data_IF_136902040241
#
_entry.id   IF_136902040241
#
_cell.length_a   1.000
_cell.length_b   1.000
_cell.length_c   1.000
_cell.angle_alpha   90.00
_cell.angle_beta   90.00
_cell.angle_gamma   90.00
#
_symmetry.space_group_name_H-M   'P 1'
#
loop_
_entity.id
_entity.type
_entity.pdbx_description
1 polymer ?
#
# COMPACT_ATOMS: atom_id res chain seq x y z
N UNK A 1 -3.88 -128.30 17.57
CA UNK A 1 -3.07 -127.65 16.71
C UNK A 1 -4.13 -126.30 16.12
N UNK A 2 -4.26 -125.40 16.77
CA UNK A 2 -5.40 -123.95 16.43
C UNK A 2 -4.62 -122.60 16.10
N UNK A 3 -4.62 -121.60 15.60
CA UNK A 3 -4.36 -120.20 15.38
C UNK A 3 -4.36 -120.14 13.62
N UNK A 4 -4.83 -119.31 12.84
CA UNK A 4 -5.55 -117.95 13.19
C UNK A 4 -6.10 -117.67 11.82
N UNK A 5 -7.11 -117.27 11.73
CA UNK A 5 -7.81 -116.71 10.38
C UNK A 5 -7.63 -115.07 9.82
N UNK A 6 -7.62 -114.52 9.10
CA UNK A 6 -7.51 -113.67 8.07
C UNK A 6 -8.19 -112.57 8.76
N UNK A 7 -8.17 -111.31 9.39
CA UNK A 7 -8.90 -110.38 10.03
C UNK A 7 -8.55 -108.58 8.84
N UNK A 8 -8.84 -108.54 7.64
CA UNK A 8 -8.53 -107.27 7.53
C UNK A 8 -9.79 -105.73 7.60
N UNK A 9 -8.99 -105.12 8.92
CA UNK A 9 -9.44 -104.57 9.50
C UNK A 9 -9.78 -103.45 8.15
N UNK A 10 -10.87 -103.28 7.59
CA UNK A 10 -11.46 -101.72 6.86
C UNK A 10 -11.46 -100.52 7.90
N UNK A 11 -10.22 -99.55 7.21
CA UNK A 11 -9.97 -98.38 7.89
C UNK A 11 -11.11 -97.41 7.38
N UNK A 12 -12.11 -97.05 7.59
CA UNK A 12 -13.31 -96.31 7.96
C UNK A 12 -12.46 -94.90 7.93
N UNK A 13 -12.38 -94.31 6.69
CA UNK A 13 -11.79 -93.19 6.92
C UNK A 13 -12.47 -91.68 8.03
N UNK A 14 -11.83 -91.60 8.78
CA UNK A 14 -12.38 -90.86 9.84
C UNK A 14 -12.89 -89.47 9.47
N UNK A 15 -14.03 -89.15 9.82
CA UNK A 15 -13.95 -87.26 8.80
C UNK A 15 -13.37 -86.86 9.86
N UNK A 16 -12.21 -86.04 9.45
CA UNK A 16 -12.09 -85.10 10.66
C UNK A 16 -12.93 -83.92 11.29
N UNK A 17 -13.55 -84.10 12.59
CA UNK A 17 -14.32 -83.44 13.12
C UNK A 17 -14.18 -81.69 12.89
N UNK A 18 -15.53 -80.93 12.32
CA UNK A 18 -15.92 -79.46 12.05
C UNK A 18 -15.15 -79.07 13.66
N UNK A 19 -14.30 -77.84 13.12
CA UNK A 19 -14.33 -76.78 14.59
C UNK A 19 -15.02 -76.22 14.99
N UNK A 20 -15.31 -76.69 16.28
CA UNK A 20 -16.53 -75.78 17.03
C UNK A 20 -16.18 -74.17 17.23
N UNK A 21 -17.07 -73.24 17.55
CA UNK A 21 -16.96 -72.15 17.65
C UNK A 21 -16.67 -71.57 19.08
N UNK A 22 -16.96 -72.95 19.95
CA UNK A 22 -16.62 -72.87 21.41
C UNK A 22 -14.77 -73.18 21.42
N UNK A 23 -14.17 -73.46 20.36
CA UNK A 23 -13.12 -74.22 20.45
C UNK A 23 -12.47 -72.64 20.28
N UNK A 24 -13.26 -71.59 19.42
CA UNK A 24 -12.08 -70.20 19.25
C UNK A 24 -12.25 -69.32 20.14
N UNK A 25 -10.90 -69.19 21.01
CA UNK A 25 -10.62 -68.03 21.60
C UNK A 25 -11.14 -66.40 21.79
N UNK A 26 -11.41 -66.12 22.59
CA UNK A 26 -12.31 -64.68 22.48
C UNK A 26 -11.73 -63.87 23.56
N UNK A 27 -11.07 -62.76 23.03
CA UNK A 27 -10.31 -61.65 23.86
C UNK A 27 -11.29 -60.56 23.85
N UNK A 28 -11.17 -59.35 24.39
CA UNK A 28 -11.58 -58.67 25.25
C UNK A 28 -12.46 -57.55 23.42
N UNK A 29 -12.09 -58.26 22.73
CA UNK A 29 -12.41 -57.10 21.31
C UNK A 29 -13.01 -58.55 20.18
N UNK A 30 -12.81 -59.29 20.62
CA UNK A 30 -13.43 -60.60 19.64
C UNK A 30 -12.64 -61.77 19.19
N UNK A 31 -12.99 -62.37 18.55
CA UNK A 31 -12.30 -63.76 18.55
C UNK A 31 -10.89 -63.38 18.51
N UNK A 32 -10.02 -64.40 18.49
CA UNK A 32 -8.53 -64.39 18.30
C UNK A 32 -8.53 -64.58 16.79
N UNK A 33 -7.31 -63.83 16.14
CA UNK A 33 -7.32 -63.39 14.88
C UNK A 33 -6.56 -64.71 14.22
N UNK A 34 -5.22 -65.31 15.28
CA UNK A 34 -4.56 -66.45 14.59
C UNK A 34 -5.44 -67.54 15.10
N UNK A 35 -6.00 -67.89 15.99
CA UNK A 35 -6.86 -69.09 16.64
C UNK A 35 -8.15 -69.33 15.03
N UNK A 36 -8.63 -68.16 15.18
CA UNK A 36 -9.48 -68.04 13.83
C UNK A 36 -8.83 -68.51 12.38
N UNK A 37 -7.64 -67.71 11.81
CA UNK A 37 -7.31 -68.41 10.37
C UNK A 37 -7.04 -70.01 10.82
N UNK A 38 -6.61 -70.10 11.76
CA UNK A 38 -6.29 -71.83 11.71
C UNK A 38 -7.65 -72.53 11.49
N UNK A 39 -8.65 -72.17 12.57
CA UNK A 39 -10.22 -72.68 12.29
C UNK A 39 -10.27 -72.88 10.78
N UNK A 40 -10.31 -71.64 10.16
CA UNK A 40 -10.85 -71.64 8.66
C UNK A 40 -9.67 -72.08 7.84
N UNK A 41 -8.61 -72.38 8.19
CA UNK A 41 -7.67 -73.60 7.48
C UNK A 41 -7.96 -74.86 7.65
N UNK A 42 -8.40 -75.38 8.73
CA UNK A 42 -8.91 -76.58 8.98
C UNK A 42 -10.37 -76.70 8.68
N UNK A 43 -11.29 -76.12 8.52
CA UNK A 43 -12.21 -76.14 7.68
C UNK A 43 -12.02 -76.42 5.72
N UNK A 44 -11.07 -75.67 5.58
CA UNK A 44 -10.52 -75.49 3.83
C UNK A 44 -9.77 -77.31 3.54
N UNK A 45 -8.95 -77.94 4.52
CA UNK A 45 -8.85 -79.32 4.70
C UNK A 45 -9.90 -80.01 4.27
N UNK A 46 -10.94 -79.55 5.38
CA UNK A 46 -12.53 -80.57 5.32
C UNK A 46 -12.88 -80.49 4.15
N UNK A 47 -13.69 -79.32 3.91
CA UNK A 47 -14.14 -78.80 2.24
C UNK A 47 -13.34 -79.85 1.36
N UNK A 48 -12.01 -79.85 0.95
CA UNK A 48 -11.29 -80.57 0.14
C UNK A 48 -11.60 -81.73 -0.13
N UNK A 49 -11.47 -82.31 1.21
CA UNK A 49 -11.61 -83.91 1.89
C UNK A 49 -13.32 -84.42 1.29
N UNK A 50 -14.25 -83.31 2.12
CA UNK A 50 -15.55 -83.36 1.28
C UNK A 50 -15.67 -83.91 -0.25
N UNK A 51 -14.97 -82.77 -0.97
CA UNK A 51 -15.39 -82.99 -2.54
C UNK A 51 -14.85 -84.09 -2.69
N UNK A 52 -13.45 -84.26 -2.87
CA UNK A 52 -12.75 -85.64 -2.99
C UNK A 52 -14.22 -87.57 -2.46
N UNK A 53 -14.74 -87.19 -1.25
CA UNK A 53 -15.24 -88.18 -1.19
C UNK A 53 -16.87 -88.33 -2.07
N UNK A 54 -16.95 -87.07 -2.00
CA UNK A 54 -18.35 -86.58 -3.01
C UNK A 54 -17.96 -87.24 -4.51
N UNK A 55 -16.96 -86.80 -4.88
CA UNK A 55 -16.39 -87.24 -6.33
C UNK A 55 -16.51 -88.57 -6.53
N UNK A 56 -15.61 -89.55 -5.17
CA UNK A 56 -15.34 -91.31 -5.30
C UNK A 56 -16.83 -91.55 -5.20
N UNK A 57 -18.07 -90.76 -4.72
CA UNK A 57 -19.25 -91.57 -4.52
C UNK A 57 -20.40 -90.82 -5.55
N UNK A 58 -20.05 -90.31 -6.60
CA UNK A 58 -20.65 -89.66 -8.21
C UNK A 58 -19.99 -90.34 -8.62
N UNK A 59 -18.92 -91.27 -8.77
CA UNK A 59 -17.89 -92.02 -9.77
C UNK A 59 -18.94 -93.77 -9.11
N UNK A 60 -19.15 -93.46 -8.16
CA UNK A 60 -19.53 -95.35 -7.69
C UNK A 60 -21.25 -95.18 -7.88
N UNK A 61 -22.11 -94.00 -7.61
CA UNK A 61 -23.14 -94.52 -7.54
C UNK A 61 -24.12 -94.17 -8.94
N UNK A 62 -23.65 -95.11 -9.97
CA UNK A 62 -24.43 -95.69 -11.15
C UNK A 62 -25.31 -97.03 -10.74
N UNK A 63 -24.49 -97.51 -9.75
CA UNK A 63 -25.98 -99.21 -9.21
C UNK A 63 -26.31 -98.82 -8.29
N UNK A 64 -27.55 -98.79 -8.54
CA UNK A 64 -28.21 -98.31 -7.18
C UNK A 64 -29.20 -99.26 -6.29
N UNK A 65 -28.45 -99.10 -4.82
CA UNK A 65 -27.83 -98.93 -3.64
C UNK A 65 -27.05 -97.90 -2.72
N UNK A 66 -28.38 -96.83 -2.03
CA UNK A 66 -27.54 -95.69 -1.30
C UNK A 66 -27.09 -97.05 -0.09
N UNK A 67 -25.89 -96.90 -0.08
CA UNK A 67 -24.44 -97.12 0.78
C UNK A 67 -25.02 -95.94 2.13
N UNK A 68 -25.14 -96.40 3.30
CA UNK A 68 -25.00 -95.59 4.35
C UNK A 68 -23.79 -94.55 4.62
N UNK A 69 -22.79 -94.92 4.14
CA UNK A 69 -21.36 -94.03 4.01
C UNK A 69 -22.04 -92.96 2.77
N UNK A 70 -22.49 -93.39 1.87
CA UNK A 70 -23.02 -92.19 0.65
C UNK A 70 -23.79 -91.24 1.52
N UNK A 71 -24.96 -91.98 2.07
CA UNK A 71 -25.85 -90.47 3.03
C UNK A 71 -24.64 -89.22 4.00
N UNK A 72 -24.22 -90.01 5.04
CA UNK A 72 -23.66 -89.25 5.96
C UNK A 72 -22.49 -88.06 5.28
N UNK A 73 -21.91 -88.40 3.95
CA UNK A 73 -21.08 -87.65 3.30
C UNK A 73 -22.06 -86.06 2.83
N UNK A 74 -23.31 -86.38 2.10
CA UNK A 74 -24.42 -86.04 1.25
C UNK A 74 -24.88 -84.76 2.76
N UNK A 75 -25.03 -85.59 3.82
CA UNK A 75 -25.58 -84.76 5.19
C UNK A 75 -24.86 -83.74 5.03
N UNK A 76 -23.28 -84.18 5.90
CA UNK A 76 -22.57 -83.13 5.51
C UNK A 76 -22.23 -82.14 4.79
N UNK A 77 -22.39 -82.40 3.75
CA UNK A 77 -21.92 -81.46 2.54
C UNK A 77 -23.61 -80.34 2.10
N UNK A 78 -24.97 -80.76 3.16
CA UNK A 78 -25.47 -79.58 3.45
C UNK A 78 -25.92 -79.01 4.41
N UNK A 79 -24.84 -79.69 5.71
CA UNK A 79 -24.83 -78.62 6.56
C UNK A 79 -23.97 -77.62 6.55
N UNK A 80 -23.00 -77.86 5.65
CA UNK A 80 -21.82 -77.04 5.60
C UNK A 80 -22.18 -75.92 4.58
N UNK A 81 -23.08 -76.19 3.45
CA UNK A 81 -24.12 -75.02 2.91
C UNK A 81 -24.97 -74.64 3.48
N UNK A 82 -25.62 -74.95 4.68
CA UNK A 82 -26.49 -74.12 5.44
C UNK A 82 -25.30 -73.46 5.97
N UNK A 83 -24.15 -73.91 6.82
CA UNK A 83 -23.93 -72.83 7.65
C UNK A 83 -22.58 -71.92 6.67
N UNK A 84 -22.34 -72.01 5.44
CA UNK A 84 -22.30 -71.24 4.47
C UNK A 84 -23.28 -69.68 4.51
N UNK A 85 -24.01 -70.43 4.37
CA UNK A 85 -25.36 -69.14 4.01
C UNK A 85 -26.04 -68.32 5.36
N UNK A 86 -25.87 -69.36 6.36
CA UNK A 86 -25.93 -68.26 7.77
C UNK A 86 -24.42 -67.66 7.90
N UNK A 87 -23.44 -67.66 7.62
CA UNK A 87 -22.31 -67.19 7.86
C UNK A 87 -22.27 -65.95 6.51
N UNK A 88 -22.85 -66.33 5.85
CA UNK A 88 -22.99 -65.11 4.64
C UNK A 88 -23.74 -63.85 5.42
N UNK A 89 -25.10 -64.49 5.52
CA UNK A 89 -25.91 -63.34 6.02
C UNK A 89 -25.40 -62.92 7.67
N UNK A 90 -24.59 -63.47 8.02
CA UNK A 90 -23.99 -62.50 9.98
C UNK A 90 -23.03 -61.60 9.10
N UNK A 91 -21.97 -62.01 8.38
CA UNK A 91 -20.57 -60.90 7.29
C UNK A 91 -21.56 -59.81 6.56
N UNK A 92 -23.18 -59.80 5.77
CA UNK A 92 -23.84 -58.84 5.55
C UNK A 92 -24.58 -58.18 6.35
N UNK A 93 -24.68 -58.70 7.93
CA UNK A 93 -25.31 -58.11 8.70
C UNK A 93 -24.40 -57.38 9.75
N UNK A 94 -23.18 -57.85 9.48
CA UNK A 94 -21.71 -57.08 10.44
C UNK A 94 -21.58 -56.12 9.41
N UNK A 95 -21.07 -56.22 7.84
CA UNK A 95 -20.61 -55.04 7.18
C UNK A 95 -22.42 -54.02 6.90
N UNK A 96 -22.96 -54.31 6.70
CA UNK A 96 -24.30 -52.92 7.15
C UNK A 96 -24.06 -52.11 8.57
N UNK A 97 -23.94 -53.01 9.38
CA UNK A 97 -23.84 -52.10 10.46
C UNK A 97 -22.75 -51.13 10.70
N UNK A 98 -21.44 -52.03 10.27
CA UNK A 98 -19.70 -51.49 10.45
C UNK A 98 -19.77 -50.08 9.30
N UNK A 99 -20.69 -50.11 8.55
CA UNK A 99 -20.70 -49.03 7.19
C UNK A 99 -21.72 -48.12 7.65
N UNK A 100 -23.03 -47.95 8.32
CA UNK A 100 -23.86 -47.68 9.20
C UNK A 100 -23.32 -46.34 10.21
N UNK A 101 -22.42 -47.24 10.69
CA UNK A 101 -22.06 -46.56 12.14
C UNK A 101 -20.57 -45.77 11.48
N UNK A 102 -20.26 -45.77 10.30
CA UNK A 102 -18.98 -45.48 9.69
C UNK A 102 -19.92 -43.88 9.04
N UNK A 103 -21.05 -44.12 8.47
CA UNK A 103 -21.29 -43.01 7.83
C UNK A 103 -22.19 -41.99 8.58
N UNK A 104 -22.32 -42.62 9.85
CA UNK A 104 -23.18 -41.94 11.09
C UNK A 104 -21.68 -41.01 11.69
N UNK A 105 -20.52 -41.56 11.91
CA UNK A 105 -19.48 -40.52 12.22
C UNK A 105 -19.27 -39.51 11.36
N UNK A 106 -18.83 -39.85 10.17
CA UNK A 106 -18.54 -38.76 8.91
C UNK A 106 -19.62 -38.03 8.80
N UNK A 107 -20.98 -38.42 8.87
CA UNK A 107 -22.20 -37.30 8.85
C UNK A 107 -21.92 -36.06 9.97
N UNK A 108 -21.88 -36.72 11.41
CA UNK A 108 -21.35 -35.58 12.44
C UNK A 108 -20.21 -34.66 12.19
N UNK A 109 -19.45 -35.63 11.80
CA UNK A 109 -18.13 -34.70 11.64
C UNK A 109 -17.91 -33.60 9.96
N UNK A 110 -18.78 -34.20 9.04
CA UNK A 110 -19.53 -33.14 8.02
C UNK A 110 -20.29 -31.81 8.55
N UNK A 111 -21.33 -32.26 9.46
CA UNK A 111 -22.22 -31.24 10.01
C UNK A 111 -21.46 -30.41 10.61
N UNK A 112 -20.84 -30.77 11.62
CA UNK A 112 -19.69 -29.89 12.27
C UNK A 112 -18.65 -29.09 11.56
N UNK A 113 -17.95 -30.09 10.44
CA UNK A 113 -17.28 -28.89 10.10
C UNK A 113 -17.86 -27.70 9.52
N UNK A 114 -18.96 -28.19 8.96
CA UNK A 114 -20.62 -26.81 8.39
C UNK A 114 -20.52 -26.01 9.35
N UNK A 115 -20.35 -25.91 10.35
CA UNK A 115 -20.99 -25.12 11.77
C UNK A 115 -19.90 -24.39 11.86
N UNK A 116 -18.45 -24.92 11.73
CA UNK A 116 -17.51 -24.46 12.19
C UNK A 116 -16.89 -23.39 11.20
N UNK A 117 -17.20 -23.89 9.67
CA UNK A 117 -17.29 -22.56 8.53
C UNK A 117 -18.39 -21.57 8.50
N UNK A 118 -19.37 -21.92 9.27
CA UNK A 118 -20.16 -20.76 9.03
C UNK A 118 -20.22 -19.88 9.84
N UNK A 119 -19.41 -20.28 11.19
CA UNK A 119 -18.84 -19.30 12.54
C UNK A 119 -18.24 -18.60 12.26
N UNK A 120 -16.77 -18.89 11.14
CA UNK A 120 -15.71 -18.67 10.47
C UNK A 120 -16.47 -17.41 9.33
N UNK A 121 -17.29 -17.83 8.46
CA UNK A 121 -17.62 -17.23 7.50
C UNK A 121 -18.22 -15.88 8.39
N UNK A 122 -18.78 -16.13 8.99
CA UNK A 122 -19.62 -15.09 9.94
C UNK A 122 -18.91 -13.70 10.92
N UNK A 123 -17.64 -14.48 11.06
CA UNK A 123 -16.33 -13.73 11.82
C UNK A 123 -16.03 -12.94 11.03
N UNK A 124 -15.45 -13.61 9.58
CA UNK A 124 -14.60 -12.45 8.64
C UNK A 124 -15.71 -11.91 8.21
N UNK A 125 -16.76 -11.73 7.81
CA UNK A 125 -17.86 -10.93 7.77
C UNK A 125 -17.73 -9.85 8.70
N UNK A 126 -18.03 -9.77 9.82
CA UNK A 126 -18.06 -8.76 10.78
C UNK A 126 -16.51 -8.23 10.89
N UNK A 127 -15.38 -8.75 10.92
CA UNK A 127 -14.25 -7.93 10.30
C UNK A 127 -13.85 -7.27 9.03
N UNK A 128 -15.02 -7.45 7.76
CA UNK A 128 -15.00 -6.92 7.03
C UNK A 128 -15.65 -5.66 7.21
N UNK A 129 -17.31 -6.06 7.90
CA UNK A 129 -17.77 -4.65 8.02
C UNK A 129 -17.23 -3.89 9.01
N UNK A 130 -16.35 -4.09 10.08
CA UNK A 130 -15.85 -3.48 10.95
C UNK A 130 -14.27 -2.40 10.36
N UNK A 131 -13.65 -3.40 9.47
CA UNK A 131 -12.63 -3.01 8.25
C UNK A 131 -13.24 -1.64 7.89
N UNK A 132 -14.07 -1.59 6.97
CA UNK A 132 -15.22 -0.99 6.25
C UNK A 132 -15.44 0.26 6.94
N UNK A 133 -16.45 0.15 8.15
CA UNK A 133 -16.59 1.14 8.90
C UNK A 133 -15.39 2.19 9.59
N UNK A 134 -14.14 1.65 10.20
CA UNK A 134 -12.69 1.90 10.39
C UNK A 134 -12.13 3.15 9.18
N UNK A 135 -12.27 2.43 7.74
CA UNK A 135 -11.77 2.95 6.90
C UNK A 135 -12.63 4.13 6.37
N UNK A 136 -13.91 4.20 6.48
CA UNK A 136 -14.63 5.43 6.25
C UNK A 136 -14.56 6.57 7.64
N UNK A 137 -14.14 6.02 8.61
CA UNK A 137 -14.06 6.59 9.73
C UNK A 137 -12.62 7.80 9.62
N UNK A 138 -11.80 7.23 9.35
CA UNK A 138 -10.74 7.56 8.88
C UNK A 138 -10.44 8.72 7.56
N UNK A 139 -11.03 8.06 6.21
CA UNK A 139 -11.19 9.05 5.60
C UNK A 139 -12.08 10.10 5.44
N UNK A 140 -13.10 10.31 6.73
CA UNK A 140 -14.11 11.25 6.72
C UNK A 140 -12.92 12.23 7.74
N UNK A 141 -12.42 11.63 8.80
CA UNK A 141 -11.46 12.51 9.76
C UNK A 141 -10.21 13.13 8.90
N UNK A 142 -9.42 12.62 8.26
CA UNK A 142 -8.94 13.40 7.23
C UNK A 142 -9.70 14.05 6.24
N UNK A 143 -10.40 13.93 5.59
CA UNK A 143 -11.19 15.16 4.91
C UNK A 143 -11.35 16.26 5.83
N UNK A 144 -11.74 15.99 7.12
CA UNK A 144 -12.24 17.17 7.81
C UNK A 144 -11.38 17.85 7.83
N UNK A 145 -10.13 16.99 8.97
CA UNK A 145 -8.70 17.99 9.00
C UNK A 145 -8.12 18.33 7.69
N UNK A 146 -8.23 18.03 6.66
CA UNK A 146 -7.74 18.43 5.46
C UNK A 146 -8.33 19.65 4.92
N UNK A 147 -10.03 19.62 5.63
CA UNK A 147 -10.75 20.69 4.86
C UNK A 147 -10.40 22.31 6.19
N UNK A 148 -10.44 21.51 7.36
CA UNK A 148 -10.04 22.91 8.39
C UNK A 148 -8.37 23.44 8.27
N UNK A 149 -7.42 22.38 7.62
CA UNK A 149 -6.19 23.04 7.55
C UNK A 149 -6.03 24.12 6.36
N UNK A 150 -6.75 23.57 5.09
CA UNK A 150 -7.01 24.59 4.29
C UNK A 150 -7.69 25.87 4.50
N UNK A 151 -8.58 26.04 5.43
CA UNK A 151 -9.06 27.07 5.96
C UNK A 151 -8.58 27.89 7.25
N UNK A 152 -7.40 27.19 7.55
CA UNK A 152 -6.51 28.10 8.85
C UNK A 152 -5.50 28.57 8.16
N UNK A 153 -5.12 27.75 7.08
CA UNK A 153 -4.20 28.57 6.34
C UNK A 153 -4.49 29.79 5.43
N UNK A 154 -5.80 29.85 4.80
CA UNK A 154 -6.08 30.96 4.42
C UNK A 154 -6.64 31.74 5.22
N UNK A 155 -6.82 31.34 6.11
CA UNK A 155 -7.69 32.50 7.45
C UNK A 155 -5.87 33.64 7.74
N UNK A 156 -4.63 32.65 8.10
CA UNK A 156 -3.39 33.12 8.65
C UNK A 156 -2.74 33.73 7.14
N UNK A 157 -2.89 33.26 5.77
CA UNK A 157 -2.47 34.38 4.64
C UNK A 157 -2.91 35.41 4.71
N UNK A 158 -4.47 35.49 4.68
CA UNK A 158 -5.22 36.78 4.42
C UNK A 158 -4.82 37.29 5.76
N UNK A 159 -4.29 37.29 6.76
CA UNK A 159 -4.26 37.94 7.87
C UNK A 159 -2.43 38.46 7.83
N UNK A 160 -1.30 37.69 7.62
CA UNK A 160 -0.04 38.44 7.17
C UNK A 160 -0.37 39.15 6.02
N UNK A 161 -1.48 39.02 4.53
CA UNK A 161 -1.04 39.93 3.66
C UNK A 161 -1.90 41.96 4.12
N UNK A 162 -2.72 41.64 5.10
CA UNK A 162 -3.10 42.59 5.40
C UNK A 162 -2.05 43.49 6.44
N UNK A 163 -1.28 42.80 6.85
CA UNK A 163 -0.37 43.17 7.67
C UNK A 163 0.67 43.73 7.12
N UNK A 164 1.03 43.05 5.96
CA UNK A 164 2.39 43.30 5.31
C UNK A 164 1.88 44.53 4.33
N UNK A 165 0.75 44.36 3.71
CA UNK A 165 -0.07 45.71 3.17
C UNK A 165 -0.12 47.28 4.22
N UNK A 166 -0.52 46.78 5.45
CA UNK A 166 -0.34 47.82 6.19
C UNK A 166 1.23 48.28 6.80
N UNK A 167 2.15 47.32 6.63
CA UNK A 167 3.42 47.81 6.87
C UNK A 167 3.90 48.43 5.59
N UNK A 168 3.56 48.29 3.86
CA UNK A 168 4.03 48.84 3.28
C UNK A 168 3.03 50.24 2.79
N UNK A 169 2.21 50.61 3.67
CA UNK A 169 1.11 51.55 3.45
C UNK A 169 2.06 52.76 4.79
N UNK A 170 2.51 52.00 5.78
CA UNK A 170 3.46 53.26 6.52
C UNK A 170 4.52 53.42 5.84
N UNK A 171 5.22 52.44 5.10
CA UNK A 171 6.24 53.08 4.76
C UNK A 171 6.78 53.62 3.55
N UNK A 172 5.35 53.85 2.44
CA UNK A 172 5.03 55.07 1.70
C UNK A 172 4.69 56.35 2.20
N UNK A 173 4.03 56.07 3.47
CA UNK A 173 3.70 57.62 3.32
C UNK A 173 5.06 58.12 4.12
N UNK A 174 6.10 57.27 4.87
CA UNK A 174 7.16 58.02 5.60
C UNK A 174 8.51 58.20 4.37
N UNK A 175 7.88 57.66 3.43
CA UNK A 175 9.15 57.54 1.96
C UNK A 175 8.74 59.01 1.36
N UNK A 176 6.97 59.09 1.71
CA UNK A 176 6.44 60.40 0.96
C UNK A 176 6.86 61.86 1.63
N UNK A 177 6.91 61.29 3.09
CA UNK A 177 6.95 62.92 3.97
C UNK A 177 8.97 63.41 3.97
N UNK A 178 9.58 62.10 4.00
CA UNK A 178 10.89 61.98 3.67
C UNK A 178 11.68 63.19 2.29
N UNK A 179 10.49 62.80 0.89
CA UNK A 179 10.78 62.98 -0.45
C UNK A 179 10.50 64.67 -0.10
N UNK A 180 9.31 65.19 0.86
CA UNK A 180 8.89 66.68 0.87
C UNK A 180 9.58 67.25 1.47
N UNK A 181 10.39 66.56 2.93
CA UNK A 181 11.38 67.12 3.71
C UNK A 181 12.74 67.73 2.80
N UNK A 182 12.78 66.25 2.56
CA UNK A 182 14.36 66.62 1.37
C UNK A 182 14.39 67.64 0.24
N UNK A 183 12.61 68.13 -0.22
CA UNK A 183 12.69 68.97 -1.33
C UNK A 183 12.04 70.65 -0.43
N UNK A 184 12.04 70.72 0.15
CA UNK A 184 11.36 71.91 1.02
C UNK A 184 13.03 72.10 1.54
N UNK A 185 13.65 71.19 1.91
CA UNK A 185 15.27 71.73 2.57
C UNK A 185 16.00 72.09 1.60
N UNK A 186 16.31 71.31 0.16
CA UNK A 186 17.09 71.77 -1.15
C UNK A 186 16.40 73.20 -1.34
N UNK A 187 14.93 72.91 -1.59
CA UNK A 187 14.43 74.33 -2.02
C UNK A 187 14.79 75.56 -1.27
N UNK A 188 14.95 75.40 0.05
CA UNK A 188 15.34 76.54 0.93
C UNK A 188 17.21 77.00 1.37
N UNK A 189 17.65 75.76 0.95
CA UNK A 189 19.22 76.02 0.45
C UNK A 189 19.53 76.88 -1.23
N UNK A 190 18.95 76.10 -1.88
CA UNK A 190 18.80 76.81 -3.00
C UNK A 190 18.63 78.74 -2.66
N UNK A 191 17.52 79.09 -1.98
CA UNK A 191 16.87 79.88 -2.04
C UNK A 191 17.84 80.96 -1.19
N UNK A 192 18.34 80.27 -0.38
CA UNK A 192 19.74 80.97 0.85
C UNK A 192 20.53 81.43 -0.21
N UNK A 193 21.65 80.61 -0.80
CA UNK A 193 22.46 80.84 -1.45
C UNK A 193 21.96 82.10 -3.07
N UNK A 194 20.86 81.96 -3.21
CA UNK A 194 20.91 82.89 -4.40
C UNK A 194 20.51 84.44 -3.42
N UNK A 195 20.33 84.25 -2.69
CA UNK A 195 19.69 85.52 -1.48
C UNK A 195 20.92 86.04 -1.52
N UNK A 196 21.71 84.90 -0.98
CA UNK A 196 23.44 85.09 -0.69
C UNK A 196 24.52 85.56 -1.81
N UNK A 197 24.21 85.14 -2.92
CA UNK A 197 24.61 85.51 -4.01
C UNK A 197 24.02 87.39 -4.99
N UNK A 198 22.75 87.19 -4.29
CA UNK A 198 21.99 88.68 -4.55
C UNK A 198 22.99 90.03 -3.86
N UNK A 199 22.80 89.75 -2.53
CA UNK A 199 23.81 90.44 -1.65
C UNK A 199 25.36 90.63 -1.88
N UNK A 200 25.87 89.73 -2.32
CA UNK A 200 27.47 89.94 -2.92
C UNK A 200 27.09 90.64 -4.02
N UNK A 201 26.41 90.68 -5.36
CA UNK A 201 25.97 91.18 -6.31
C UNK A 201 25.88 92.64 -6.02
N UNK A 202 24.77 93.10 -5.00
CA UNK A 202 24.78 94.35 -5.17
C UNK A 202 25.92 95.36 -4.13
N UNK A 203 26.30 94.28 -3.28
CA UNK A 203 27.92 94.67 -2.64
C UNK A 203 28.85 95.19 -3.61
N UNK A 204 29.06 94.57 -5.14
CA UNK A 204 30.08 94.70 -5.95
C UNK A 204 29.36 95.90 -6.99
N UNK A 205 27.99 95.71 -7.08
CA UNK A 205 27.88 97.45 -7.51
C UNK A 205 27.71 98.22 -6.60
N UNK A 206 27.47 98.45 -5.60
CA UNK A 206 27.66 99.82 -4.72
C UNK A 206 29.14 100.06 -4.70
N UNK A 207 29.64 99.14 -4.43
CA UNK A 207 31.86 99.26 -4.90
C UNK A 207 31.75 99.98 -5.94
N UNK A 208 31.31 99.39 -6.81
CA UNK A 208 31.56 99.75 -8.56
C UNK A 208 31.10 101.58 -8.44
N UNK A 209 29.84 101.72 -8.35
CA UNK A 209 29.56 103.24 -8.20
C UNK A 209 30.08 104.24 -7.74
N UNK A 210 30.65 103.82 -6.52
CA UNK A 210 31.23 104.57 -5.74
C UNK A 210 32.99 104.76 -5.97
N UNK A 211 33.05 104.23 -6.84
CA UNK A 211 34.48 103.72 -7.46
C UNK A 211 34.56 104.93 -9.15
N UNK A 212 33.38 104.61 -9.51
CA UNK A 212 33.23 105.37 -10.97
C UNK A 212 32.93 106.36 -10.18
N UNK A 213 32.35 107.26 -9.24
CA UNK A 213 31.64 108.62 -8.69
C UNK A 213 33.17 109.17 -7.87
N UNK A 214 34.33 108.18 -7.27
CA UNK A 214 35.46 108.92 -7.26
C UNK A 214 36.17 109.29 -8.42
N UNK A 215 35.98 108.15 -9.52
CA UNK A 215 36.62 108.48 -11.07
C UNK A 215 36.67 109.72 -11.60
N UNK A 216 35.27 110.24 -11.44
CA UNK A 216 34.33 111.42 -12.27
C UNK A 216 34.74 112.65 -11.66
N UNK A 217 34.77 112.33 -10.03
CA UNK A 217 35.36 113.46 -9.42
C UNK A 217 36.89 113.36 -9.62
N UNK A 218 37.43 113.05 -9.35
CA UNK A 218 39.11 113.56 -9.95
C UNK A 218 39.85 113.96 -10.93
N UNK A 219 38.71 113.42 -11.92
CA UNK A 219 38.37 113.76 -13.86
C UNK A 219 37.83 115.24 -13.82
N UNK A 220 37.46 115.98 -12.89
CA UNK A 220 36.61 117.02 -12.57
C UNK A 220 35.39 117.13 -13.64
N UNK A 221 34.84 116.08 -14.10
CA UNK A 221 34.00 115.82 -14.67
C UNK A 221 32.46 116.20 -13.72
N UNK A 222 31.90 117.45 -14.02
CA UNK A 222 30.36 117.46 -13.55
C UNK A 222 29.66 116.65 -13.72
N UNK A 223 28.56 116.95 -12.73
CA UNK A 223 27.64 115.96 -12.18
C UNK A 223 27.00 115.55 -13.55
N UNK A 224 26.33 116.58 -14.67
CA UNK A 224 26.05 116.31 -16.01
C UNK A 224 26.49 114.99 -16.92
N UNK A 225 27.98 115.19 -17.10
CA UNK A 225 28.53 113.83 -17.98
C UNK A 225 28.87 112.58 -17.00
N UNK A 226 28.75 112.83 -15.73
CA UNK A 226 28.62 111.20 -15.31
C UNK A 226 27.38 110.84 -15.18
N UNK A 227 26.13 111.62 -15.71
CA UNK A 227 24.65 110.83 -16.16
C UNK A 227 24.84 110.46 -17.04
N UNK A 228 25.68 110.94 -17.95
CA UNK A 228 25.28 110.28 -19.46
C UNK A 228 26.64 109.26 -19.92
N UNK A 229 27.51 109.16 -19.15
CA UNK A 229 28.58 107.66 -19.11
C UNK A 229 27.30 106.75 -18.20
N UNK A 230 26.99 107.12 -17.38
CA UNK A 230 26.22 105.96 -16.66
C UNK A 230 24.78 105.66 -17.56
N UNK A 231 23.80 106.57 -17.78
CA UNK A 231 22.82 106.32 -19.29
C UNK A 231 23.49 104.80 -19.98
N UNK A 232 24.70 105.54 -20.73
CA UNK A 232 25.61 104.67 -21.74
C UNK A 232 25.58 103.35 -21.06
N UNK A 233 26.23 103.12 -19.84
CA UNK A 233 26.74 101.74 -19.57
C UNK A 233 24.99 100.91 -19.19
N UNK A 234 24.31 101.72 -18.83
CA UNK A 234 23.17 100.93 -18.29
C UNK A 234 22.13 100.54 -19.65
N UNK A 235 22.37 101.44 -20.78
CA UNK A 235 21.95 100.65 -22.19
C UNK A 235 22.49 99.59 -22.68
N UNK A 236 23.65 99.61 -22.25
CA UNK A 236 24.75 98.56 -22.80
C UNK A 236 24.54 97.37 -22.33
N UNK A 237 24.22 97.29 -20.87
CA UNK A 237 24.06 96.68 -19.44
C UNK A 237 23.04 95.74 -19.93
N UNK A 238 22.04 96.31 -20.38
CA UNK A 238 20.44 95.96 -20.96
C UNK A 238 20.63 95.39 -22.52
N UNK A 239 20.83 95.51 -23.16
CA UNK A 239 21.52 94.92 -24.26
C UNK A 239 22.52 93.61 -24.32
N UNK A 240 23.02 93.56 -23.77
CA UNK A 240 23.95 92.21 -23.08
C UNK A 240 22.87 91.35 -22.25
N UNK A 241 22.19 92.02 -21.10
CA UNK A 241 21.02 91.25 -20.17
C UNK A 241 20.07 90.49 -21.75
N UNK A 242 19.53 91.33 -22.68
CA UNK A 242 18.47 90.92 -23.50
C UNK A 242 19.38 89.32 -24.39
N UNK A 243 20.69 90.14 -25.22
CA UNK A 243 21.51 89.00 -25.39
C UNK A 243 21.66 87.50 -25.53
N UNK A 244 21.77 87.39 -23.75
CA UNK A 244 21.93 86.67 -23.03
C UNK A 244 20.22 85.71 -22.85
N UNK A 245 19.48 87.00 -22.31
CA UNK A 245 18.07 85.90 -22.73
C UNK A 245 17.73 85.29 -23.93
N UNK A 246 18.28 85.83 -25.35
CA UNK A 246 17.82 85.11 -26.40
C UNK A 246 18.60 84.06 -26.54
N UNK A 247 19.79 84.07 -25.84
CA UNK A 247 21.05 82.59 -25.78
C UNK A 247 20.31 81.81 -24.46
N UNK A 248 19.13 81.85 -23.85
CA UNK A 248 18.81 80.94 -23.61
C UNK A 248 19.08 79.35 -23.75
N UNK A 249 19.85 78.44 -23.22
CA UNK A 249 19.16 76.83 -23.98
C UNK A 249 18.26 76.52 -23.84
N UNK A 250 17.95 75.94 -25.16
CA UNK A 250 16.54 74.94 -25.10
C UNK A 250 17.05 73.91 -23.95
N UNK A 251 15.61 73.81 -23.20
CA UNK A 251 15.13 73.84 -21.85
C UNK A 251 15.00 72.23 -22.90
N UNK A 252 15.86 71.35 -22.31
CA UNK A 252 16.35 69.93 -22.56
C UNK A 252 15.08 69.17 -21.76
N UNK A 253 14.22 68.95 -23.24
CA UNK A 253 12.76 67.94 -22.80
C UNK A 253 12.62 67.24 -21.32
N UNK A 254 12.22 67.67 -20.66
CA UNK A 254 12.26 66.59 -19.33
C UNK A 254 12.36 65.11 -19.77
N UNK A 255 13.46 63.82 -19.71
CA UNK A 255 13.54 62.49 -19.91
C UNK A 255 11.85 62.12 -19.82
N UNK A 256 10.99 61.86 -21.45
CA UNK A 256 10.41 61.46 -21.61
C UNK A 256 9.39 60.74 -20.52
N UNK A 257 8.44 60.78 -19.43
CA UNK A 257 7.95 60.28 -18.28
C UNK A 257 7.69 58.82 -18.91
N UNK A 258 8.35 58.30 -18.54
CA UNK A 258 8.71 56.64 -18.26
C UNK A 258 7.13 56.38 -18.29
N UNK A 259 6.62 55.84 -20.26
CA UNK A 259 5.53 55.23 -20.08
C UNK A 259 5.27 54.12 -18.29
N UNK A 260 4.32 54.65 -18.06
CA UNK A 260 4.26 53.15 -17.29
C UNK A 260 4.47 51.91 -18.37
N UNK A 261 5.04 51.18 -17.70
CA UNK A 261 5.43 49.59 -18.23
C UNK A 261 3.71 49.58 -18.61
N UNK A 262 3.52 49.34 -19.78
CA UNK A 262 2.57 48.19 -19.90
C UNK A 262 2.85 46.95 -19.55
N UNK A 263 2.40 46.15 -18.59
CA UNK A 263 2.34 45.29 -18.19
C UNK A 263 2.69 44.31 -19.11
N UNK A 264 3.69 43.35 -19.20
CA UNK A 264 4.24 42.47 -20.01
C UNK A 264 2.93 41.56 -19.44
N UNK A 265 2.11 40.83 -20.77
CA UNK A 265 1.37 39.84 -20.52
C UNK A 265 1.80 38.78 -19.37
N UNK A 266 1.62 38.67 -18.17
CA UNK A 266 1.75 38.01 -17.55
C UNK A 266 2.27 36.48 -17.99
N UNK A 267 3.53 36.04 -17.83
CA UNK A 267 3.95 34.34 -18.23
C UNK A 267 2.67 33.83 -17.91
N UNK A 268 2.06 33.28 -19.26
CA UNK A 268 0.73 32.69 -18.84
C UNK A 268 1.43 31.27 -17.85
N UNK A 269 0.34 30.97 -17.07
CA UNK A 269 1.50 30.05 -15.93
C UNK A 269 0.91 28.74 -17.43
N UNK A 270 1.83 28.10 -16.85
CA UNK A 270 2.05 26.51 -17.71
C UNK A 270 1.15 25.98 -17.64
N UNK A 271 0.39 26.16 -18.77
CA UNK A 271 -0.99 24.61 -19.09
C UNK A 271 -0.80 23.76 -17.86
N UNK A 272 -2.04 23.16 -17.49
CA UNK A 272 -1.53 21.74 -16.15
C UNK A 272 -0.82 20.92 -17.15
N UNK A 273 -0.05 20.39 -16.93
CA UNK A 273 0.45 19.00 -17.87
C UNK A 273 -0.61 18.15 -17.89
N UNK A 274 -0.86 17.95 -18.92
CA UNK A 274 -2.02 16.74 -19.07
C UNK A 274 -1.09 15.34 -18.62
N UNK A 275 -1.83 14.88 -17.61
CA UNK A 275 -0.81 14.04 -16.99
C UNK A 275 -0.74 12.84 -18.29
N UNK A 276 0.55 12.36 -18.36
CA UNK A 276 1.16 11.91 -19.20
C UNK A 276 0.06 10.17 -18.95
N UNK A 277 -0.26 10.19 -20.01
CA UNK A 277 -0.88 8.59 -20.16
C UNK A 277 -0.06 7.65 -19.48
N UNK A 278 -0.67 7.42 -17.63
CA UNK A 278 0.33 6.46 -17.48
C UNK A 278 1.23 5.13 -17.79
N UNK A 279 2.71 5.66 -18.28
CA UNK A 279 3.74 4.41 -18.13
C UNK A 279 3.61 3.58 -17.51
N UNK A 280 2.80 2.72 -18.03
CA UNK A 280 2.13 1.23 -17.59
C UNK A 280 3.34 1.04 -16.49
N UNK A 281 2.92 0.35 -15.31
CA UNK A 281 3.66 -0.37 -14.75
C UNK A 281 5.28 -1.36 -15.36
N UNK A 282 6.28 -0.88 -15.46
CA UNK A 282 7.36 -1.84 -16.18
C UNK A 282 7.76 -2.98 -15.22
N UNK A 283 6.72 -4.17 -15.50
CA UNK A 283 7.66 -5.64 -14.48
C UNK A 283 8.46 -5.67 -13.88
N UNK A 284 7.78 -6.13 -12.81
CA UNK A 284 9.52 -6.41 -11.77
C UNK A 284 10.14 -7.04 -12.26
N UNK A 285 11.51 -6.54 -11.87
CA UNK A 285 12.69 -6.60 -12.07
C UNK A 285 12.92 -7.85 -11.58
N UNK A 286 13.07 -8.88 -11.57
CA UNK A 286 13.33 -10.24 -10.74
C UNK A 286 14.32 -9.79 -9.24
N UNK A 287 14.32 -10.11 -8.64
CA UNK A 287 15.09 -10.25 -7.43
C UNK A 287 16.23 -10.60 -7.53
N UNK A 288 17.55 -10.33 -6.83
CA UNK A 288 18.71 -11.20 -6.96
C UNK A 288 18.16 -12.90 -5.97
N UNK A 289 18.65 -13.75 -6.54
CA UNK A 289 18.14 -15.09 -6.29
C UNK A 289 19.23 -14.49 -4.70
N UNK A 290 18.39 -15.18 -3.59
CA UNK A 290 18.82 -15.38 -2.20
C UNK A 290 19.61 -16.68 -2.39
N UNK A 291 20.99 -16.34 -2.72
CA UNK A 291 21.76 -17.81 -2.32
C UNK A 291 21.83 -18.30 -0.87
N UNK A 292 21.77 -19.29 -1.26
CA UNK A 292 21.27 -20.25 -0.11
C UNK A 292 22.20 -20.61 1.24
N UNK A 293 21.64 -20.49 2.19
CA UNK A 293 22.13 -20.74 3.68
C UNK A 293 23.21 -22.13 3.58
N UNK A 294 24.28 -22.06 4.16
CA UNK A 294 25.34 -23.27 4.01
C UNK A 294 24.28 -24.67 4.73
N UNK A 295 24.81 -25.60 4.27
CA UNK A 295 24.13 -27.17 5.11
C UNK A 295 24.96 -26.96 6.58
N UNK A 296 24.62 -27.97 6.97
CA UNK A 296 25.17 -28.14 8.35
C UNK A 296 25.92 -28.86 8.26
N UNK A 297 27.23 -28.92 9.00
CA UNK A 297 28.27 -30.12 9.27
C UNK A 297 27.33 -31.72 9.78
N UNK A 298 27.48 -32.66 9.13
CA UNK A 298 27.28 -33.61 9.00
C UNK A 298 28.43 -34.15 10.27
N UNK A 299 27.62 -34.61 11.30
CA UNK A 299 28.50 -34.99 12.52
C UNK A 299 28.87 -36.40 11.83
N UNK A 300 30.15 -36.80 11.73
CA UNK A 300 30.92 -38.44 11.82
C UNK A 300 31.20 -38.32 12.82
N UNK A 301 30.63 -39.02 13.87
CA UNK A 301 31.28 -39.61 14.93
C UNK A 301 32.35 -40.45 14.33
N UNK A 302 34.04 -40.17 15.25
CA UNK A 302 34.34 -41.27 15.37
C UNK A 302 35.11 -41.01 16.68
N UNK A 303 34.85 -41.49 17.75
CA UNK A 303 35.44 -41.71 18.75
C UNK A 303 36.22 -43.38 18.99
N UNK A 304 36.83 -43.88 18.47
CA UNK A 304 37.06 -45.42 18.72
C UNK A 304 37.81 -45.17 20.05
N UNK A 305 37.03 -46.28 20.99
CA UNK A 305 37.95 -46.98 21.97
C UNK A 305 38.77 -48.22 21.48
#
# INVERSE_FOLDING_TARGET
MATEGQGAARETPAVTSLPRIEDLGVIAGGFEDQTVRAAFEAFRRHAVQLQAQLRVLQAAGRSAHVDPTGHAVRMDALHLIRGAAEFADVLERDAQTASAAQIQRTEQEVRQKQLDLQQRDAEIQRFRDESDRQRNEILTAARNEARQLVTDANREASKELREAESRGARLLEQARHQATELTNATRAEVEQTLEWARAQASAIIARAQTGTEQLLGAAGLGEAAATEVANAIVKSAEASAQAGRAAEPEAQEPPPSAQPLRAAPAPTPPAPARPDPSEAPSPPTPAPEAEEPPAPPSGSGDTSA
#
